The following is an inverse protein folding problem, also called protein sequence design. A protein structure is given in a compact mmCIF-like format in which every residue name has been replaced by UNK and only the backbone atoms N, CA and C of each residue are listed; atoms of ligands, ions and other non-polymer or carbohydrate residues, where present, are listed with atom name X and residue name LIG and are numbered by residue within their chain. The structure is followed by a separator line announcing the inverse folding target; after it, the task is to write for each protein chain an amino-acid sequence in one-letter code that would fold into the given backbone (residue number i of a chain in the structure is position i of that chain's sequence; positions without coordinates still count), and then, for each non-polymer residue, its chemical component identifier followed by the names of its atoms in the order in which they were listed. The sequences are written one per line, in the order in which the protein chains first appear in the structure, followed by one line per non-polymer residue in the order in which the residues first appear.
data_IF_990231946006
#
_entry.id   IF_990231946006
#
_cell.length_a   1.000
_cell.length_b   1.000
_cell.length_c   1.000
_cell.angle_alpha   90.00
_cell.angle_beta   90.00
_cell.angle_gamma   90.00
#
_symmetry.space_group_name_H-M   'P 1'
#
loop_
_entity.id
_entity.type
_entity.pdbx_description
1 polymer ?
#
# COMPACT_ATOMS: atom_id res chain seq x y z
N UNK A 1 -0.56 14.17 6.06
CA UNK A 1 1.41 13.40 5.48
C UNK A 1 0.39 12.47 4.56
N UNK A 2 1.01 11.85 3.63
CA UNK A 2 0.65 10.75 2.87
C UNK A 2 1.96 9.49 2.73
N UNK A 3 1.11 7.99 2.52
CA UNK A 3 1.96 6.86 2.54
C UNK A 3 1.93 6.66 1.21
N UNK A 4 2.58 6.25 0.07
CA UNK A 4 2.63 5.71 -1.06
C UNK A 4 3.08 4.66 -1.63
N UNK A 5 2.32 3.86 -2.52
CA UNK A 5 2.37 2.43 -2.80
C UNK A 5 3.32 2.50 -4.28
N UNK A 6 4.32 1.63 -4.39
CA UNK A 6 4.78 1.16 -5.71
C UNK A 6 4.59 -0.78 -5.84
N UNK A 7 4.10 -1.06 -6.46
CA UNK A 7 3.83 -2.58 -6.78
C UNK A 7 4.25 -2.67 -7.51
N UNK A 8 5.28 -3.91 -7.20
CA UNK A 8 5.91 -5.07 -8.69
C UNK A 8 5.50 -6.26 -8.78
N UNK A 9 4.56 -6.58 -9.49
CA UNK A 9 3.96 -7.80 -9.94
C UNK A 9 5.14 -8.81 -10.39
N UNK A 10 4.15 -9.90 -9.79
CA UNK A 10 5.29 -11.30 -10.79
C UNK A 10 4.02 -11.78 -11.43
N UNK A 11 4.02 -12.49 -12.40
CA UNK A 11 3.48 -13.18 -13.48
C UNK A 11 2.82 -14.48 -12.73
N UNK A 12 3.98 -15.26 -11.73
CA UNK A 12 3.38 -16.12 -10.81
C UNK A 12 2.63 -16.02 -9.26
N UNK A 13 2.58 -14.58 -9.47
CA UNK A 13 1.44 -14.10 -8.58
C UNK A 13 0.18 -14.00 -8.72
N UNK A 14 -0.92 -13.22 -7.59
CA UNK A 14 -2.08 -13.16 -7.63
C UNK A 14 -1.98 -11.86 -9.18
N UNK A 15 -2.98 -11.76 -9.58
CA UNK A 15 -3.38 -10.93 -10.45
C UNK A 15 -3.22 -9.69 -10.18
N UNK A 16 -3.30 -8.22 -10.84
CA UNK A 16 -3.19 -7.05 -10.34
C UNK A 16 -4.37 -6.39 -9.59
N UNK A 17 -5.14 -6.77 -10.46
CA UNK A 17 -6.75 -6.30 -9.68
C UNK A 17 -7.12 -6.56 -8.75
N UNK A 18 -6.65 -7.95 -8.16
CA UNK A 18 -6.95 -8.48 -6.60
C UNK A 18 -5.87 -8.03 -5.92
N UNK A 19 -4.82 -8.29 -6.45
CA UNK A 19 -3.88 -6.80 -5.28
C UNK A 19 -4.39 -5.82 -5.08
N UNK A 20 -4.44 -5.21 -6.62
CA UNK A 20 -5.66 -3.82 -6.19
C UNK A 20 -6.38 -3.52 -5.11
N UNK A 21 -7.92 -4.68 -5.02
CA UNK A 21 -8.49 -4.72 -4.32
C UNK A 21 -8.74 -4.83 -2.76
N UNK A 22 -7.08 -5.52 -2.81
CA UNK A 22 -7.21 -5.74 -1.31
C UNK A 22 -6.66 -4.21 -0.69
N UNK A 23 -5.37 -3.36 -1.24
CA UNK A 23 -4.88 -2.21 -1.35
C UNK A 23 -6.29 -1.49 -0.59
N UNK A 24 -7.16 -1.08 -2.05
CA UNK A 24 -8.62 -0.31 -1.89
C UNK A 24 -9.42 -0.36 -0.60
N UNK A 25 -9.64 -2.04 -0.03
CA UNK A 25 -10.05 -2.58 1.34
C UNK A 25 -9.36 -1.53 2.38
N UNK A 26 -8.22 -1.53 2.22
CA UNK A 26 -7.26 -0.88 3.37
C UNK A 26 -6.97 0.80 3.44
N UNK A 27 -8.37 1.15 2.85
CA UNK A 27 -8.61 3.13 2.55
C UNK A 27 -7.15 3.93 1.52
N UNK A 28 -6.14 2.53 0.94
CA UNK A 28 -5.21 2.74 0.17
C UNK A 28 -6.53 4.07 -1.11
N UNK A 29 -5.82 4.56 -2.48
CA UNK A 29 -6.56 5.16 -3.50
C UNK A 29 -5.69 4.71 -4.43
N UNK A 30 -6.18 4.89 -5.79
CA UNK A 30 -5.30 4.15 -6.50
C UNK A 30 -4.69 5.86 -7.00
N UNK A 31 -3.57 5.94 -7.87
CA UNK A 31 -3.04 7.17 -8.29
C UNK A 31 -2.46 7.21 -9.56
N UNK A 32 -2.60 7.87 -10.73
CA UNK A 32 -2.01 7.56 -12.38
C UNK A 32 -0.86 8.46 -11.55
N UNK A 33 0.66 8.16 -12.11
CA UNK A 33 1.86 8.74 -11.89
C UNK A 33 3.18 8.30 -11.27
N UNK A 34 3.96 8.16 -10.44
CA UNK A 34 5.06 8.15 -10.03
C UNK A 34 4.99 6.80 -9.19
N UNK A 35 3.75 6.86 -7.98
CA UNK A 35 2.73 5.91 -7.32
C UNK A 35 1.96 5.37 -7.86
N UNK A 36 1.71 3.44 -7.61
CA UNK A 36 0.11 3.36 -7.66
C UNK A 36 -0.69 3.70 -6.49
N UNK A 37 -0.57 3.82 -5.40
CA UNK A 37 -1.44 3.99 -4.34
C UNK A 37 -0.69 4.87 -2.98
N UNK A 38 -1.81 5.81 -2.61
CA UNK A 38 -2.21 6.13 -1.45
C UNK A 38 -2.44 6.47 -0.37
N UNK A 39 -2.10 6.26 0.79
CA UNK A 39 -2.96 6.41 1.79
C UNK A 39 -2.92 7.86 2.36
N UNK A 40 -4.06 8.43 2.66
CA UNK A 40 -3.83 9.69 2.80
C UNK A 40 -4.23 10.05 4.53
N UNK A 41 -3.40 10.49 5.19
CA UNK A 41 -3.65 10.39 6.82
C UNK A 41 -4.50 11.53 7.36
N UNK A 42 -4.68 12.53 6.33
CA UNK A 42 -5.44 14.12 6.46
C UNK A 42 -4.51 15.01 6.98
N UNK A 43 -5.08 15.47 8.04
CA UNK A 43 -4.38 16.72 8.48
C UNK A 43 -4.28 16.11 10.10
N UNK A 44 -4.12 15.06 9.94
CA UNK A 44 -3.36 14.68 11.75
C UNK A 44 -1.87 14.35 11.99
N UNK A 45 -1.66 14.90 12.67
CA UNK A 45 -0.32 14.50 13.64
C UNK A 45 -0.55 13.23 13.52
N UNK A 46 0.39 11.84 12.91
CA UNK A 46 0.72 10.64 13.25
C UNK A 46 1.85 10.44 13.59
N UNK A 47 2.06 9.44 14.15
CA UNK A 47 3.12 9.00 14.78
C UNK A 47 4.17 7.90 14.40
N UNK A 48 5.11 7.38 14.74
CA UNK A 48 5.86 6.45 13.68
C UNK A 48 4.99 5.40 14.36
N UNK A 49 4.52 5.15 15.48
CA UNK A 49 3.98 3.10 15.68
C UNK A 49 2.96 3.34 14.99
N UNK A 50 1.93 4.66 14.69
CA UNK A 50 0.70 4.47 13.38
C UNK A 50 1.01 4.15 11.82
N UNK A 51 2.32 4.59 11.74
CA UNK A 51 2.94 4.87 10.12
C UNK A 51 3.45 3.08 10.24
N UNK A 52 3.93 2.49 11.24
CA UNK A 52 4.80 1.01 11.41
C UNK A 52 3.15 0.05 11.40
N UNK A 53 2.69 0.17 12.40
CA UNK A 53 0.78 -0.42 12.37
C UNK A 53 0.42 -0.18 10.80
N UNK A 54 0.53 0.82 9.74
CA UNK A 54 0.33 0.85 8.82
C UNK A 54 0.97 -0.50 7.77
N UNK A 55 1.75 -0.28 8.06
CA UNK A 55 3.00 -1.25 6.91
C UNK A 55 3.16 -2.53 7.39
N UNK A 56 2.41 -3.27 8.50
CA UNK A 56 2.38 -3.85 9.13
C UNK A 56 1.42 -5.04 8.38
N UNK A 57 0.13 -3.55 8.37
CA UNK A 57 -0.83 -4.18 8.02
C UNK A 57 -0.92 -4.44 6.19
N UNK A 58 -0.47 -3.31 5.31
CA UNK A 58 0.31 -4.08 4.62
C UNK A 58 1.26 -5.20 4.10
N UNK A 59 1.95 -5.67 4.84
CA UNK A 59 2.76 -6.79 4.41
C UNK A 59 1.39 -8.24 4.74
N UNK A 60 1.20 -7.85 6.06
CA UNK A 60 -0.30 -9.25 6.28
C UNK A 60 -1.32 -9.29 5.01
N UNK A 61 -1.60 -8.27 4.39
CA UNK A 61 -2.32 -8.49 3.61
C UNK A 61 -2.18 -8.80 2.15
N UNK A 62 -0.51 -8.28 1.71
CA UNK A 62 -0.21 -8.92 0.93
C UNK A 62 0.88 -9.87 0.68
N UNK A 63 0.56 -10.82 1.85
CA UNK A 63 1.39 -12.02 2.33
C UNK A 63 0.55 -12.99 1.15
N UNK A 64 1.64 -14.07 0.65
CA UNK A 64 1.47 -15.10 -0.41
C UNK A 64 0.72 -14.50 -1.28
N UNK A 65 0.66 -13.28 -1.91
CA UNK A 65 0.53 -12.64 -3.19
C UNK A 65 1.60 -12.61 -4.40
N UNK A 66 2.83 -12.55 -3.59
CA UNK A 66 3.85 -12.85 -4.62
C UNK A 66 4.34 -11.58 -5.25
N UNK A 67 4.23 -10.60 -4.60
CA UNK A 67 4.33 -8.89 -4.97
C UNK A 67 5.79 -8.45 -4.22
N UNK A 68 5.99 -7.62 -4.99
CA UNK A 68 7.00 -6.86 -4.08
C UNK A 68 6.77 -5.41 -4.15
N UNK A 69 7.19 -4.49 -3.32
CA UNK A 69 6.37 -3.33 -2.60
C UNK A 69 7.57 -2.52 -2.45
N UNK A 70 7.05 -1.13 -2.65
CA UNK A 70 7.93 -0.31 -1.71
C UNK A 70 6.88 1.28 -0.84
N UNK A 71 7.52 1.04 0.40
CA UNK A 71 6.19 2.30 0.89
C UNK A 71 7.21 3.54 1.82
N UNK A 72 6.54 4.26 1.27
CA UNK A 72 7.18 5.84 1.52
C UNK A 72 6.36 6.86 2.00
N UNK A 73 6.80 7.40 3.43
CA UNK A 73 5.51 8.22 4.21
C UNK A 73 6.28 9.28 3.98
N UNK A 74 5.73 10.63 3.56
CA UNK A 74 5.97 12.09 3.11
C UNK A 74 4.83 12.83 3.70
#
# INVERSE_FOLDING_TARGET
MKTYLTIWFNSEGAPPSKVVERLLSMGFKPLKGPYDHVYDWGNRQVSLEEVLSLMNSVHETLKGLKVLYKIETI
#
